data_IF_803149559343
#
_entry.id   IF_803149559343
#
_cell.length_a   1.000
_cell.length_b   1.000
_cell.length_c   1.000
_cell.angle_alpha   90.00
_cell.angle_beta   90.00
_cell.angle_gamma   90.00
#
_symmetry.space_group_name_H-M   'P 1'
#
loop_
_entity.id
_entity.type
_entity.pdbx_description
1 polymer ?
#
# COMPACT_ATOMS: atom_id res chain seq x y z
N UNK A 1 30.66 -21.60 -2.43
CA UNK A 1 30.54 -19.99 -2.16
C UNK A 1 29.60 -19.70 -2.33
N UNK A 2 28.73 -19.38 -0.63
CA UNK A 2 27.46 -19.00 -0.63
C UNK A 2 27.17 -17.39 -0.71
N UNK A 3 26.54 -17.07 -1.52
CA UNK A 3 26.03 -15.80 -1.76
C UNK A 3 25.45 -15.19 -0.43
N UNK A 4 25.85 -14.61 0.07
CA UNK A 4 25.67 -13.83 1.30
C UNK A 4 24.12 -13.07 0.52
N UNK A 5 22.96 -13.67 0.96
CA UNK A 5 22.13 -12.81 0.81
C UNK A 5 22.03 -10.96 1.25
N UNK A 6 21.95 -10.27 0.43
CA UNK A 6 21.78 -9.09 0.96
C UNK A 6 20.27 -8.63 1.23
N UNK A 7 20.59 -8.38 2.81
CA UNK A 7 19.32 -8.09 3.40
C UNK A 7 19.19 -6.65 3.44
N UNK A 8 19.81 -5.96 2.74
CA UNK A 8 20.15 -4.68 2.84
C UNK A 8 19.11 -4.12 2.27
N UNK A 9 17.95 -4.35 1.39
CA UNK A 9 16.63 -3.79 1.32
C UNK A 9 15.38 -4.15 2.03
N UNK A 10 15.65 -4.89 3.62
CA UNK A 10 14.95 -4.96 4.35
C UNK A 10 15.32 -3.44 5.60
N UNK A 11 15.63 -2.08 5.18
CA UNK A 11 15.60 -1.34 5.99
C UNK A 11 14.21 -0.96 6.58
N UNK A 12 13.77 -1.74 7.31
CA UNK A 12 12.35 -1.86 7.70
C UNK A 12 12.33 -0.86 9.08
N UNK A 13 11.27 -0.18 8.87
CA UNK A 13 10.68 1.26 9.68
C UNK A 13 9.40 0.02 10.31
N UNK A 14 9.18 0.42 12.08
CA UNK A 14 8.33 -1.05 12.07
C UNK A 14 6.79 -1.22 12.38
N UNK A 15 6.24 -0.01 12.71
CA UNK A 15 4.68 0.86 12.63
C UNK A 15 3.90 0.77 10.97
N UNK A 16 4.61 1.15 10.35
CA UNK A 16 3.11 1.15 9.72
C UNK A 16 3.49 -0.38 8.20
N UNK A 17 4.71 -0.69 8.28
CA UNK A 17 4.54 -1.97 7.61
C UNK A 17 4.27 -3.22 8.51
N UNK A 18 3.63 -3.64 9.40
CA UNK A 18 2.53 -4.37 10.03
C UNK A 18 1.32 -4.06 9.68
N UNK A 19 0.86 -2.70 9.50
CA UNK A 19 -0.40 -1.87 8.39
C UNK A 19 -0.40 -2.60 7.48
N UNK A 20 0.55 -2.60 6.65
CA UNK A 20 0.47 -2.87 5.21
C UNK A 20 -0.54 -4.30 4.17
N UNK A 21 -0.25 -5.37 5.12
CA UNK A 21 -0.75 -6.51 4.97
C UNK A 21 -2.72 -6.57 4.44
N UNK A 22 -2.88 -5.74 6.01
CA UNK A 22 -4.24 -5.06 6.01
C UNK A 22 -5.00 -3.96 5.01
N UNK A 23 -3.88 -2.70 5.08
CA UNK A 23 -4.64 -1.91 3.92
C UNK A 23 -3.92 -2.57 2.08
N UNK A 24 -3.76 -3.43 1.93
CA UNK A 24 -3.17 -4.24 1.05
C UNK A 24 -4.95 -5.03 0.79
N UNK A 25 -5.07 -5.81 1.71
CA UNK A 25 -6.32 -6.87 2.04
C UNK A 25 -7.30 -6.04 1.56
N UNK A 26 -7.70 -4.88 2.41
CA UNK A 26 -8.58 -3.60 2.27
C UNK A 26 -8.46 -3.13 0.34
N UNK A 27 -7.46 -3.01 0.23
CA UNK A 27 -7.62 -2.55 -1.44
C UNK A 27 -7.76 -3.92 -2.88
N UNK A 28 -7.85 -4.67 -2.11
CA UNK A 28 -8.06 -6.08 -2.62
C UNK A 28 -9.34 -6.66 -2.88
N UNK A 29 -10.03 -5.72 -1.62
CA UNK A 29 -11.55 -6.35 -0.95
C UNK A 29 -12.55 -5.12 -1.15
N UNK A 30 -12.99 -4.55 -2.30
CA UNK A 30 -13.74 -3.47 -2.57
C UNK A 30 -15.11 -3.52 -1.80
N UNK A 31 -15.48 -4.39 -0.71
CA UNK A 31 -16.30 -4.19 0.10
C UNK A 31 -16.30 -3.29 0.88
N UNK A 32 -16.86 -2.18 1.35
CA UNK A 32 -17.15 -1.16 2.66
C UNK A 32 -17.06 -1.67 3.49
N UNK A 33 -16.12 -2.26 4.22
CA UNK A 33 -15.85 -2.43 5.65
C UNK A 33 -14.39 -3.14 5.61
N UNK A 34 -14.01 -3.79 6.98
CA UNK A 34 -13.16 -4.21 7.79
C UNK A 34 -12.30 -5.78 6.58
N UNK A 35 -11.33 -5.38 5.87
CA UNK A 35 -10.86 -6.62 5.18
C UNK A 35 -11.43 -7.74 6.12
N UNK A 36 -11.65 -9.06 5.44
CA UNK A 36 -11.70 -10.68 6.09
C UNK A 36 -10.46 -10.90 6.41
N UNK A 37 -10.43 -11.58 7.77
CA UNK A 37 -9.29 -12.09 8.81
C UNK A 37 -8.23 -12.61 7.69
N UNK A 38 -9.14 -14.03 6.93
CA UNK A 38 -8.46 -15.01 5.76
C UNK A 38 -7.78 -13.72 4.93
N UNK A 39 -8.47 -13.00 4.05
CA UNK A 39 -7.37 -11.89 3.41
C UNK A 39 -6.27 -10.98 3.54
N UNK A 40 -6.36 -10.91 4.65
CA UNK A 40 -4.92 -10.17 6.00
C UNK A 40 -4.30 -10.82 6.23
N UNK A 41 -4.49 -12.45 6.79
CA UNK A 41 -3.44 -13.24 6.76
C UNK A 41 -2.79 -13.79 5.97
N UNK A 42 -3.60 -14.25 4.34
CA UNK A 42 -3.14 -14.51 3.57
C UNK A 42 -1.89 -13.45 3.08
N UNK A 43 -2.17 -12.33 2.98
CA UNK A 43 -1.36 -11.09 2.45
C UNK A 43 0.10 -11.02 3.36
N UNK A 44 -0.61 -11.24 4.76
CA UNK A 44 0.88 -11.50 5.57
C UNK A 44 1.87 -12.80 4.99
N UNK A 45 1.34 -13.82 5.19
CA UNK A 45 1.86 -14.93 4.54
C UNK A 45 2.62 -14.59 3.12
N UNK A 46 1.90 -13.94 2.58
CA UNK A 46 2.63 -13.90 0.78
C UNK A 46 3.97 -12.77 1.53
N UNK A 47 3.71 -11.89 2.13
CA UNK A 47 5.05 -10.93 3.00
C UNK A 47 5.64 -11.56 3.45
N UNK A 48 5.74 -12.67 4.45
CA UNK A 48 6.28 -13.23 5.07
C UNK A 48 7.49 -13.94 3.91
N UNK A 49 6.51 -14.95 2.98
CA UNK A 49 7.62 -15.51 2.45
C UNK A 49 8.05 -14.83 1.26
N UNK A 50 7.97 -14.02 0.85
CA UNK A 50 8.87 -12.96 0.23
C UNK A 50 9.97 -12.05 0.78
N UNK A 51 9.62 -12.10 2.19
CA UNK A 51 10.84 -11.54 2.75
C UNK A 51 12.01 -12.73 3.78
N UNK A 52 11.65 -13.53 3.61
CA UNK A 52 12.14 -15.35 4.28
C UNK A 52 12.32 -15.77 3.19
N UNK A 53 12.03 -15.85 1.99
CA UNK A 53 12.68 -16.58 0.63
C UNK A 53 12.51 -16.49 -0.56
N UNK A 54 12.16 -14.63 -0.92
CA UNK A 54 11.72 -14.39 -1.95
C UNK A 54 13.12 -13.94 -2.50
N UNK A 55 13.30 -13.06 -3.81
CA UNK A 55 14.28 -12.67 -4.42
C UNK A 55 14.03 -11.13 -4.72
N UNK A 56 14.68 -10.32 -4.71
CA UNK A 56 14.89 -8.48 -4.90
C UNK A 56 13.83 -8.50 -6.16
N UNK A 57 14.04 -9.57 -7.19
CA UNK A 57 13.02 -9.28 -8.26
C UNK A 57 11.62 -9.36 -7.79
N UNK A 58 11.02 -10.49 -6.76
CA UNK A 58 10.13 -11.11 -6.31
C UNK A 58 9.22 -9.86 -5.73
N UNK A 59 10.20 -9.14 -4.41
CA UNK A 59 9.91 -7.98 -3.28
C UNK A 59 9.56 -7.04 -4.67
N UNK A 60 10.64 -6.19 -5.86
CA UNK A 60 9.75 -5.38 -6.66
C UNK A 60 8.68 -5.51 -7.53
N UNK A 61 8.44 -6.85 -7.62
CA UNK A 61 7.44 -7.84 -8.68
C UNK A 61 6.02 -7.18 -7.49
N UNK A 62 6.35 -7.57 -6.21
CA UNK A 62 5.45 -7.38 -5.15
C UNK A 62 5.20 -5.68 -4.90
N UNK A 63 6.15 -4.68 -5.02
CA UNK A 63 5.64 -3.26 -4.80
C UNK A 63 4.73 -2.70 -6.21
N UNK A 64 5.27 -3.60 -7.30
CA UNK A 64 4.49 -3.05 -8.25
C UNK A 64 3.17 -3.07 -8.52
N UNK A 65 2.88 -4.33 -7.64
CA UNK A 65 0.95 -4.54 -8.06
C UNK A 65 0.68 -4.09 -6.83
N UNK A 66 1.42 -3.32 -5.64
CA UNK A 66 0.42 -2.40 -4.99
C UNK A 66 0.68 -1.24 -5.34
N UNK A 67 1.27 -0.92 -6.05
CA UNK A 67 0.98 0.29 -6.93
C UNK A 67 0.06 0.17 -7.33
N UNK A 68 -0.65 -0.42 -8.29
CA UNK A 68 -1.54 -0.73 -9.25
C UNK A 68 -2.83 -0.38 -8.80
N UNK A 69 -2.74 -1.36 -7.34
CA UNK A 69 -3.68 -0.86 -6.27
C UNK A 69 -3.87 0.53 -5.79
N UNK A 70 -2.92 0.94 -5.38
CA UNK A 70 -3.14 2.44 -5.02
C UNK A 70 -3.53 2.91 -6.16
N UNK A 71 -2.63 3.44 -7.18
CA UNK A 71 -3.05 4.29 -8.29
C UNK A 71 -4.76 3.58 -8.86
N UNK A 72 -5.50 2.46 -8.74
CA UNK A 72 -6.96 2.25 -8.78
C UNK A 72 -7.70 3.17 -8.13
N UNK A 73 -7.24 2.89 -6.58
CA UNK A 73 -7.80 3.21 -5.61
C UNK A 73 -8.06 4.63 -5.64
N UNK A 74 -7.17 5.48 -5.99
CA UNK A 74 -6.97 6.94 -6.26
C UNK A 74 -8.35 7.38 -7.46
N UNK A 75 -8.35 6.92 -8.56
CA UNK A 75 -9.50 6.54 -9.18
C UNK A 75 -10.45 6.18 -9.10
N UNK A 76 -10.76 5.65 -7.72
CA UNK A 76 -12.14 4.87 -7.58
C UNK A 76 -12.85 6.13 -6.23
N UNK A 77 -14.05 6.32 -6.39
CA UNK A 77 -14.69 6.56 -5.12
C UNK A 77 -15.54 5.68 -4.09
N UNK A 78 -14.99 4.33 -4.65
CA UNK A 78 -15.30 3.54 -3.77
C UNK A 78 -14.89 2.68 -2.68
N UNK A 79 -13.38 3.05 -3.07
CA UNK A 79 -12.55 2.16 -1.94
C UNK A 79 -11.72 3.56 -0.62
N UNK A 80 -11.59 2.64 0.18
CA UNK A 80 -11.39 3.32 1.46
C UNK A 80 -9.66 3.99 1.06
N UNK A 81 -9.82 5.41 1.62
CA UNK A 81 -8.95 6.60 0.81
C UNK A 81 -7.39 6.35 2.03
N UNK A 82 -7.96 6.28 3.33
CA UNK A 82 -7.25 5.61 4.28
C UNK A 82 -5.93 4.56 4.10
N UNK A 83 -6.71 3.22 3.83
CA UNK A 83 -6.10 1.90 3.46
C UNK A 83 -5.23 2.23 2.42
N UNK A 84 -5.53 3.48 1.10
CA UNK A 84 -4.94 3.29 0.08
C UNK A 84 -3.60 4.64 -0.11
N UNK A 85 -3.89 5.86 1.21
CA UNK A 85 -2.91 6.47 2.05
C UNK A 85 -1.65 5.37 2.53
N UNK A 86 -1.81 4.86 3.65
CA UNK A 86 -1.13 3.83 3.69
C UNK A 86 -0.39 3.01 3.12
N UNK A 87 -0.76 2.49 2.36
CA UNK A 87 -0.13 1.59 1.83
C UNK A 87 0.48 2.03 0.65
N UNK A 88 0.10 3.46 -0.08
CA UNK A 88 0.79 3.89 -1.09
C UNK A 88 2.55 5.34 -0.40
N UNK A 89 2.03 5.39 0.60
CA UNK A 89 3.19 5.58 1.36
C UNK A 89 4.31 4.75 1.33
N UNK A 90 4.04 4.06 2.05
CA UNK A 90 4.93 3.01 2.64
C UNK A 90 5.37 2.17 1.66
N UNK A 91 5.03 2.08 0.33
CA UNK A 91 5.49 1.69 -0.58
C UNK A 91 6.32 2.94 -1.36
N UNK A 92 6.24 4.07 -1.46
CA UNK A 92 6.96 5.18 -1.74
C UNK A 92 8.15 5.38 -1.21
N UNK A 93 8.20 4.76 0.26
CA UNK A 93 9.28 5.05 1.38
C UNK A 93 10.12 4.08 1.08
N UNK A 94 9.65 2.65 0.79
CA UNK A 94 10.17 1.82 0.40
C UNK A 94 11.55 2.16 -1.42
N UNK A 95 10.45 2.64 -2.40
CA UNK A 95 11.17 3.16 -3.56
C UNK A 95 12.28 4.20 -3.05
N UNK A 96 11.89 4.63 -2.35
CA UNK A 96 13.00 6.01 -2.09
C UNK A 96 13.95 5.27 -1.85
N UNK A 97 14.27 4.41 0.00
CA UNK A 97 15.25 3.50 0.20
C UNK A 97 16.26 3.01 -1.08
N UNK A 98 15.82 2.62 -2.22
CA UNK A 98 15.78 1.84 -3.24
C UNK A 98 17.57 3.06 -3.57
N UNK A 99 17.72 4.27 -3.43
CA UNK A 99 18.51 5.55 -3.90
C UNK A 99 20.13 5.13 -3.11
N UNK A 100 19.67 4.43 -1.88
CA UNK A 100 20.88 4.00 -1.28
C UNK A 100 21.59 2.61 -1.45
N UNK A 101 21.20 1.75 -2.10
CA UNK A 101 21.54 0.80 -2.83
C UNK A 101 22.06 1.03 -3.94
N UNK A 102 23.24 0.07 -4.10
CA UNK A 102 24.16 -0.35 -5.45
C UNK A 102 23.29 -1.13 -6.29
N UNK A 103 23.10 -0.46 -7.87
CA UNK A 103 22.18 -1.09 -8.98
C UNK A 103 21.01 -0.50 -9.52
N UNK A 104 20.60 -0.47 -10.33
CA UNK A 104 19.79 0.34 -10.54
C UNK A 104 18.31 0.06 -10.39
N UNK A 105 18.33 -0.13 -9.30
CA UNK A 105 17.20 -0.58 -9.02
C UNK A 105 15.76 0.80 -8.60
N UNK A 106 16.98 1.67 -8.42
CA UNK A 106 15.96 3.51 -8.17
C UNK A 106 15.32 3.52 -9.35
N UNK A 107 16.65 3.51 -10.39
CA UNK A 107 16.02 4.22 -12.03
C UNK A 107 14.86 3.34 -12.60
N UNK A 108 15.08 1.78 -12.13
CA UNK A 108 14.17 1.40 -12.80
C UNK A 108 12.36 1.68 -12.20
N UNK A 109 12.69 2.20 -10.34
CA UNK A 109 11.03 2.75 -10.20
C UNK A 109 10.78 3.90 -10.18
N UNK A 110 11.64 4.44 -11.32
CA UNK A 110 11.11 5.88 -11.11
C UNK A 110 9.55 6.00 -11.91
N UNK A 111 9.19 5.41 -12.43
CA UNK A 111 7.80 5.53 -13.03
C UNK A 111 6.54 5.31 -12.14
N UNK A 112 7.13 3.93 -11.01
CA UNK A 112 6.23 4.13 -9.97
C UNK A 112 6.05 5.11 -9.02
N UNK A 113 7.25 5.10 -8.81
CA UNK A 113 7.38 6.49 -7.71
C UNK A 113 6.58 7.67 -8.46
N UNK A 114 6.50 8.26 -9.29
CA UNK A 114 5.57 9.12 -10.17
C UNK A 114 4.28 9.46 -9.95
N UNK A 115 4.33 7.78 -10.55
CA UNK A 115 2.39 7.31 -10.37
C UNK A 115 1.75 7.26 -9.31
N UNK A 116 2.40 7.05 -8.21
CA UNK A 116 2.18 6.97 -6.49
C UNK A 116 2.51 8.00 -5.76
N UNK A 117 3.50 9.15 -6.13
CA UNK A 117 3.26 10.30 -5.75
C UNK A 117 1.98 10.95 -6.38
N UNK A 118 1.80 11.01 -7.52
CA UNK A 118 0.12 11.72 -7.99
C UNK A 118 -0.86 10.87 -7.80
N UNK A 119 -0.92 9.59 -6.93
CA UNK A 119 -1.93 9.34 -6.71
C UNK A 119 -2.46 9.28 -5.16
N UNK A 120 -1.65 9.67 -4.34
CA UNK A 120 -1.26 9.99 -3.35
C UNK A 120 -2.18 11.62 -2.69
N UNK A 121 -1.01 12.26 -4.14
CA UNK A 121 -1.70 13.62 -4.20
C UNK A 121 -3.25 13.82 -4.54
N UNK A 122 -4.22 13.18 -5.44
CA UNK A 122 -5.57 13.03 -5.66
C UNK A 122 -6.28 12.65 -4.36
N UNK A 123 -5.79 11.31 -3.63
CA UNK A 123 -6.04 10.86 -2.66
C UNK A 123 -6.12 11.77 -1.33
N UNK A 124 -5.28 12.34 -1.02
CA UNK A 124 -5.24 13.79 -0.05
C UNK A 124 -6.52 15.32 -0.25
N UNK A 125 -6.21 15.25 -1.54
CA UNK A 125 -7.39 16.37 -1.91
C UNK A 125 -9.01 16.13 -1.79
N UNK A 126 -9.16 14.76 -1.77
CA UNK A 126 -10.38 14.31 -1.56
C UNK A 126 -11.05 14.68 -0.24
N UNK A 127 -12.18 15.35 -0.13
CA UNK A 127 -13.30 15.28 1.09
C UNK A 127 -13.41 14.15 1.27
N UNK A 128 -13.14 13.94 3.10
CA UNK A 128 -13.60 13.25 3.82
C UNK A 128 -15.83 12.94 3.35
N UNK A 129 -15.71 12.17 3.42
CA UNK A 129 -17.35 11.63 2.94
C UNK A 129 -17.92 11.88 4.23
N UNK A 130 -18.70 13.41 3.45
CA UNK A 130 -19.40 13.98 4.24
C UNK A 130 -20.34 12.68 5.02
N UNK A 131 -20.47 12.81 6.52
CA UNK A 131 -20.98 11.69 7.28
C UNK A 131 -22.18 12.13 7.29
N UNK A 132 -23.42 11.39 6.23
CA UNK A 132 -25.14 12.06 6.53
C UNK A 132 -25.14 12.04 7.77
N UNK A 133 -24.78 13.06 8.57
CA UNK A 133 -25.82 13.04 10.03
C UNK A 133 -26.88 12.44 10.23
N UNK A 134 -27.34 11.91 11.01
CA UNK A 134 -28.63 11.73 10.48
C UNK A 134 -29.57 12.30 10.95
N UNK A 135 -30.55 12.30 9.49
CA UNK A 135 -31.95 13.29 9.66
C UNK A 135 -32.63 13.62 10.99
N UNK A 136 -32.14 14.34 11.69
CA UNK A 136 -33.27 14.74 12.69
C UNK A 136 -34.77 14.44 11.98
N UNK A 137 -35.71 13.72 11.98
CA UNK A 137 -37.08 14.36 12.04
C UNK A 137 -36.87 15.59 12.61
N UNK A 138 -37.86 16.81 12.14
CA UNK A 138 -38.12 18.00 12.83
C UNK A 138 -39.86 17.67 13.20
N UNK A 139 -40.41 17.36 14.34
CA UNK A 139 -41.51 18.28 14.57
C UNK A 139 -42.60 17.86 13.93
N UNK A 140 -43.66 17.10 14.82
CA UNK A 140 -45.11 17.48 14.29
C UNK A 140 -46.17 17.76 15.73
N UNK A 141 -46.28 18.60 15.57
CA UNK A 141 -47.48 19.71 16.22
C UNK A 141 -47.88 18.56 17.24
#
# INVERSE_FOLDING_TARGET
MSARRSLVWLGLTPEPEQELPAAVAALRSPAAGRPPSALVAAERHRVERLVLRGTQRGWLRYLREVTDLVVRAAGSRTNDPKAALLAGEVVLDHHRMLIGLPGAGYDRTALQRHELERALARLRERPEPALVGPSEPWSTI
#
